data_IF_235976707497
#
_entry.id   IF_235976707497
#
_cell.length_a   1.000
_cell.length_b   1.000
_cell.length_c   1.000
_cell.angle_alpha   90.00
_cell.angle_beta   90.00
_cell.angle_gamma   90.00
#
_symmetry.space_group_name_H-M   'P 1'
#
loop_
_entity.id
_entity.type
_entity.pdbx_description
1 polymer ?
#
# COMPACT_ATOMS: atom_id res chain seq x y z
N UNK A 1 -13.35 15.17 -20.03
CA UNK A 1 -12.95 14.06 -19.34
C UNK A 1 -12.34 14.93 -18.10
N UNK A 2 -12.98 14.18 -16.84
CA UNK A 2 -12.49 14.44 -15.79
C UNK A 2 -11.33 13.48 -14.87
N UNK A 3 -10.28 14.34 -14.70
CA UNK A 3 -8.93 13.55 -14.09
C UNK A 3 -9.02 12.89 -12.86
N UNK A 4 -10.55 12.89 -12.39
CA UNK A 4 -11.01 12.94 -10.95
C UNK A 4 -10.73 11.41 -10.93
N UNK A 5 -9.64 10.95 -9.95
CA UNK A 5 -9.24 9.40 -9.43
C UNK A 5 -10.45 8.50 -8.65
N UNK A 6 -10.94 7.65 -8.81
CA UNK A 6 -11.68 6.86 -8.26
C UNK A 6 -10.68 6.70 -6.75
N UNK A 7 -11.75 6.22 -5.45
CA UNK A 7 -11.34 6.40 -4.11
C UNK A 7 -9.97 5.18 -4.18
N UNK A 8 -10.33 3.82 -4.90
CA UNK A 8 -9.15 2.72 -5.44
C UNK A 8 -7.89 3.36 -5.85
N UNK A 9 -7.91 4.40 -6.61
CA UNK A 9 -7.04 4.68 -7.91
C UNK A 9 -6.28 5.84 -6.74
N UNK A 10 -6.44 6.44 -6.27
CA UNK A 10 -6.34 7.45 -5.09
C UNK A 10 -5.19 6.85 -4.24
N UNK A 11 -5.65 5.58 -3.73
CA UNK A 11 -4.88 4.83 -2.99
C UNK A 11 -3.66 4.01 -3.66
N UNK A 12 -3.78 4.02 -5.01
CA UNK A 12 -2.83 3.21 -5.66
C UNK A 12 -1.70 3.88 -6.02
N UNK A 13 -2.14 5.12 -6.92
CA UNK A 13 -1.25 6.20 -6.55
C UNK A 13 -0.45 7.06 -5.68
N UNK A 14 -1.20 6.88 -4.51
CA UNK A 14 -0.55 7.25 -3.20
C UNK A 14 0.09 6.39 -2.89
N UNK A 15 0.46 5.24 -2.88
CA UNK A 15 1.36 4.28 -2.57
C UNK A 15 2.26 4.07 -3.61
N UNK A 16 2.19 4.13 -4.62
CA UNK A 16 3.36 4.54 -6.05
C UNK A 16 4.07 5.28 -5.56
N UNK A 17 3.33 6.57 -4.88
CA UNK A 17 4.38 7.49 -4.36
C UNK A 17 5.67 7.31 -3.05
N UNK A 18 4.97 6.27 -2.60
CA UNK A 18 5.94 5.61 -1.65
C UNK A 18 6.46 4.67 -1.70
N UNK A 19 7.96 5.03 -2.12
CA UNK A 19 9.04 4.45 -2.48
C UNK A 19 9.37 2.98 -1.15
N UNK A 20 9.00 1.39 -1.82
CA UNK A 20 8.84 0.54 -0.72
C UNK A 20 9.77 -0.71 -1.78
N UNK A 21 10.85 -0.21 -2.57
CA UNK A 21 11.77 -1.08 -3.15
C UNK A 21 12.51 -1.99 -2.32
N UNK A 22 12.29 -3.38 -2.58
CA UNK A 22 13.14 -4.23 -2.42
C UNK A 22 13.86 -4.96 -3.49
N UNK A 23 15.60 -4.85 -2.57
CA UNK A 23 16.07 -5.66 -3.60
C UNK A 23 16.49 -6.59 -3.56
N UNK A 24 16.13 -7.30 -2.39
CA UNK A 24 16.47 -8.60 -1.66
C UNK A 24 17.42 -8.78 -0.98
N UNK A 25 17.74 -9.84 -0.63
CA UNK A 25 18.74 -9.94 0.66
C UNK A 25 19.37 -9.28 1.53
N UNK A 26 17.97 -8.80 2.74
CA UNK A 26 17.57 -7.88 3.45
C UNK A 26 17.98 -6.28 3.25
N UNK A 27 17.96 -6.16 1.59
CA UNK A 27 18.36 -5.10 1.11
C UNK A 27 16.94 -4.09 0.96
N UNK A 28 16.46 -3.27 1.55
CA UNK A 28 15.03 -3.10 1.34
C UNK A 28 14.81 -1.32 1.97
N UNK A 29 13.94 -0.77 1.66
CA UNK A 29 13.63 0.68 1.70
C UNK A 29 12.90 1.01 3.08
N UNK A 30 12.07 -0.45 3.36
CA UNK A 30 11.29 -1.18 4.36
C UNK A 30 9.70 -0.19 4.31
N UNK A 31 8.87 -0.79 4.80
CA UNK A 31 7.38 -0.32 4.39
C UNK A 31 7.19 0.41 5.07
N UNK A 32 7.33 0.65 6.68
CA UNK A 32 6.99 1.34 7.33
C UNK A 32 5.81 2.81 7.14
N UNK A 33 6.34 3.46 6.24
CA UNK A 33 5.60 4.80 5.26
C UNK A 33 4.08 3.86 4.85
N UNK A 34 4.38 3.14 4.04
CA UNK A 34 3.24 2.34 3.56
C UNK A 34 2.05 2.22 4.63
N UNK A 35 2.50 1.10 5.53
CA UNK A 35 2.06 0.87 6.28
C UNK A 35 1.70 2.06 7.23
N UNK A 36 2.10 2.95 7.58
CA UNK A 36 1.25 4.47 8.57
C UNK A 36 0.01 4.85 7.17
N UNK A 37 0.36 5.04 6.05
CA UNK A 37 -0.58 5.64 5.34
C UNK A 37 -1.78 4.70 5.15
N UNK A 38 -1.47 3.48 5.05
CA UNK A 38 -2.75 2.50 5.36
C UNK A 38 -3.54 2.10 6.77
N UNK A 39 -2.70 3.00 7.57
CA UNK A 39 -3.23 2.62 8.99
C UNK A 39 -4.06 3.94 8.91
N UNK A 40 -3.75 4.62 8.42
CA UNK A 40 -4.54 6.26 8.51
C UNK A 40 -6.10 6.48 7.92
N UNK A 41 -5.74 5.27 6.61
CA UNK A 41 -7.17 5.10 5.98
C UNK A 41 -7.36 3.94 6.70
N UNK A 42 -7.61 3.44 7.68
CA UNK A 42 -8.17 2.54 8.33
C UNK A 42 -8.52 3.04 9.29
N UNK A 43 -7.96 3.90 10.06
CA UNK A 43 -8.58 4.62 10.93
C UNK A 43 -10.05 5.52 10.44
N UNK A 44 -10.02 6.44 9.13
CA UNK A 44 -11.01 7.05 8.74
C UNK A 44 -12.12 6.34 8.64
N UNK A 45 -11.93 4.75 8.08
CA UNK A 45 -13.20 3.81 8.07
C UNK A 45 -13.38 3.21 9.71
N UNK A 46 -13.26 3.99 10.96
CA UNK A 46 -13.22 3.59 12.00
C UNK A 46 -12.83 2.25 12.91
N UNK A 47 -11.50 1.75 11.72
CA UNK A 47 -11.18 0.37 11.97
C UNK A 47 -9.68 0.95 13.10
N UNK A 48 -9.37 -0.02 13.79
CA UNK A 48 -8.10 0.04 14.89
C UNK A 48 -6.62 -0.70 14.61
N UNK A 49 -5.88 -0.62 13.18
CA UNK A 49 -5.14 -0.74 12.94
C UNK A 49 -3.78 -1.28 13.74
N UNK A 50 -3.35 -2.80 13.85
CA UNK A 50 -2.16 -2.38 14.36
C UNK A 50 -1.22 -2.77 13.12
N UNK A 51 0.08 -2.44 14.26
CA UNK A 51 1.52 -2.65 13.11
C UNK A 51 2.05 -4.01 13.45
N UNK A 52 2.87 -4.73 12.91
CA UNK A 52 4.23 -5.77 12.95
C UNK A 52 5.13 -5.51 12.39
N UNK A 53 6.65 -5.45 13.08
CA UNK A 53 7.47 -5.40 12.55
C UNK A 53 8.19 -6.99 12.15
N UNK A 54 8.65 -7.51 11.11
CA UNK A 54 9.36 -8.64 10.89
C UNK A 54 10.20 -8.10 11.43
N UNK A 55 10.93 -7.64 10.84
CA UNK A 55 12.76 -6.80 11.05
C UNK A 55 12.71 -5.57 10.95
N UNK A 56 13.17 -4.61 11.58
CA UNK A 56 13.49 -2.99 11.21
C UNK A 56 13.09 -2.87 9.95
N UNK A 57 11.86 -1.62 9.97
CA UNK A 57 11.53 -1.45 8.79
C UNK A 57 10.32 -1.96 7.80
N UNK A 58 10.74 -3.03 8.77
CA UNK A 58 9.87 -4.23 7.64
C UNK A 58 7.99 -4.09 8.16
N UNK A 59 7.34 -3.03 8.51
CA UNK A 59 6.26 -3.19 8.50
C UNK A 59 5.04 -3.75 8.25
N UNK A 60 4.20 -4.66 8.55
CA UNK A 60 2.86 -4.76 8.47
C UNK A 60 1.98 -3.80 9.19
N UNK A 61 0.94 -3.85 8.65
CA UNK A 61 -0.63 -3.26 9.12
C UNK A 61 -2.00 -4.61 9.14
N UNK A 62 -2.13 -4.70 9.55
CA UNK A 62 -3.41 -5.31 10.18
C UNK A 62 -4.71 -4.77 10.88
N UNK A 63 -5.64 -4.66 10.41
CA UNK A 63 -6.57 -4.08 10.69
C UNK A 63 -8.25 -5.24 10.96
N UNK A 64 -9.22 -5.22 11.70
CA UNK A 64 -10.28 -6.17 11.92
C UNK A 64 -11.83 -5.66 11.46
N UNK A 65 -12.45 -6.43 10.87
CA UNK A 65 -13.51 -5.71 10.11
C UNK A 65 -14.75 -6.79 10.53
N UNK A 66 -15.69 -6.85 12.14
CA UNK A 66 -16.05 -7.75 12.54
C UNK A 66 -17.13 -8.10 11.61
N UNK A 67 -17.34 -9.34 11.58
CA UNK A 67 -18.65 -9.63 10.97
C UNK A 67 -19.72 -9.61 11.65
N UNK A 68 -21.02 -9.63 10.94
CA UNK A 68 -22.11 -10.00 11.70
C UNK A 68 -22.84 -11.14 12.91
N UNK A 69 -22.00 -12.10 12.22
CA UNK A 69 -22.33 -13.28 12.92
C UNK A 69 -20.78 -13.82 13.57
N UNK A 70 -20.55 -13.80 14.63
CA UNK A 70 -19.27 -13.77 15.32
C UNK A 70 -18.55 -15.59 14.87
N UNK A 71 -19.52 -16.34 14.79
CA UNK A 71 -19.42 -17.80 15.26
C UNK A 71 -19.01 -18.19 13.68
N UNK A 72 -18.90 -17.94 12.50
CA UNK A 72 -18.45 -18.03 11.43
C UNK A 72 -16.74 -17.71 11.35
N UNK A 73 -16.10 -18.74 10.89
CA UNK A 73 -14.67 -18.77 10.85
C UNK A 73 -13.88 -17.20 9.89
N UNK A 74 -12.90 -16.74 10.42
CA UNK A 74 -12.52 -15.22 9.74
C UNK A 74 -12.19 -15.23 8.30
N UNK A 75 -12.43 -14.34 7.47
CA UNK A 75 -12.12 -14.61 5.75
C UNK A 75 -10.39 -13.61 5.97
N UNK A 76 -9.40 -13.95 5.65
CA UNK A 76 -8.44 -13.31 5.39
C UNK A 76 -8.08 -12.75 4.36
N UNK A 77 -8.39 -11.42 4.35
CA UNK A 77 -7.65 -10.71 2.24
C UNK A 77 -6.40 -9.95 2.68
N UNK A 78 -5.35 -10.49 2.23
CA UNK A 78 -3.92 -9.51 2.44
C UNK A 78 -3.47 -9.57 0.60
N UNK A 79 -2.63 -8.68 0.74
CA UNK A 79 -1.64 -8.46 -0.07
C UNK A 79 -0.21 -7.77 0.39
N UNK A 80 0.89 -7.43 -0.20
CA UNK A 80 2.20 -7.13 -0.15
C UNK A 80 2.34 -5.51 -0.73
N UNK A 81 3.00 -4.70 0.10
CA UNK A 81 3.37 -3.12 -0.29
C UNK A 81 4.62 -3.09 -0.72
N UNK A 82 5.85 -4.21 -0.44
CA UNK A 82 7.08 -3.83 -1.14
C UNK A 82 7.10 -4.39 -2.85
N UNK A 83 7.86 -3.18 -3.59
CA UNK A 83 7.77 -3.77 -4.98
C UNK A 83 9.35 -4.14 -5.18
N UNK A 84 9.37 -4.67 -6.44
CA UNK A 84 10.66 -4.98 -7.33
C UNK A 84 11.37 -3.37 -7.72
N UNK A 85 12.39 -3.86 -7.63
CA UNK A 85 13.19 -2.33 -8.54
C UNK A 85 12.45 -2.10 -9.88
N UNK A 86 12.49 -0.44 -9.43
CA UNK A 86 12.17 -0.17 -11.75
C UNK A 86 13.24 0.61 -11.62
N UNK A 87 14.00 0.50 -13.38
CA UNK A 87 15.38 0.64 -13.53
C UNK A 87 14.11 2.39 -14.66
N UNK A 88 14.46 3.51 -13.87
CA UNK A 88 13.51 4.56 -14.68
C UNK A 88 13.98 4.73 -16.07
N UNK A 89 15.36 4.34 -16.28
CA UNK A 89 15.42 4.57 -18.02
C UNK A 89 14.30 3.38 -18.93
N UNK A 90 13.58 2.54 -18.38
CA UNK A 90 13.12 1.79 -18.95
C UNK A 90 11.57 2.26 -18.91
N UNK A 91 11.40 3.18 -18.20
CA UNK A 91 9.73 3.99 -17.85
C UNK A 91 9.59 5.42 -18.81
N UNK A 92 8.33 5.52 -19.50
CA UNK A 92 8.28 6.24 -19.87
C UNK A 92 7.53 7.68 -19.26
N UNK A 93 7.57 7.12 -17.91
CA UNK A 93 6.72 8.27 -16.85
C UNK A 93 7.88 8.33 -15.61
N UNK A 94 7.95 8.69 -14.47
CA UNK A 94 8.88 8.59 -13.03
C UNK A 94 7.88 7.19 -12.93
N UNK A 95 8.59 5.96 -12.71
CA UNK A 95 7.87 4.68 -11.82
C UNK A 95 7.22 5.22 -10.12
N UNK A 96 8.00 6.36 -9.69
CA UNK A 96 7.06 6.40 -8.43
C UNK A 96 6.57 8.03 -8.33
N UNK A 97 6.33 8.16 -9.35
CA UNK A 97 4.99 9.93 -9.93
C UNK A 97 4.27 9.50 -9.25
N UNK A 98 3.56 8.41 -10.05
CA UNK A 98 2.13 8.37 -9.66
C UNK A 98 0.68 9.42 -10.25
N UNK A 99 1.79 9.45 -12.04
CA UNK A 99 1.35 10.16 -12.64
C UNK A 99 -0.10 9.53 -13.56
N UNK A 100 -0.72 10.31 -13.80
CA UNK A 100 -2.03 10.05 -14.49
C UNK A 100 -1.77 10.55 -16.24
N UNK A 101 -2.16 9.78 -16.98
CA UNK A 101 -2.15 9.96 -18.20
C UNK A 101 -3.57 9.29 -19.39
N UNK A 102 -4.34 9.49 -19.85
CA UNK A 102 -4.72 9.19 -21.12
C UNK A 102 -5.47 8.57 -19.82
N UNK A 103 -6.38 8.72 -18.81
CA UNK A 103 -7.11 7.76 -17.85
C UNK A 103 -6.39 6.37 -17.75
N UNK A 104 -4.78 6.49 -17.61
CA UNK A 104 -3.92 5.46 -17.26
C UNK A 104 -2.93 6.08 -15.67
N UNK A 105 -3.03 5.46 -15.06
CA UNK A 105 -1.92 5.64 -13.75
C UNK A 105 -0.80 4.66 -14.05
#
# INVERSE_FOLDING_TARGET
MSDELSPTARVARDLIRIDTTNWGEGKAKGETEAAEYLGELLRGLGLAPQYFDAAPRRTSVVARVPGADPSLPALVVHGHTDVVPADAANWSVDPFGGEVRGGML
#
